data_IF_091437181925
#
_entry.id   IF_091437181925
#
_cell.length_a   1.000
_cell.length_b   1.000
_cell.length_c   1.000
_cell.angle_alpha   90.00
_cell.angle_beta   90.00
_cell.angle_gamma   90.00
#
_symmetry.space_group_name_H-M   'P 1'
#
loop_
_entity.id
_entity.type
_entity.pdbx_description
1 polymer ?
#
# COMPACT_ATOMS: atom_id res chain seq x y z
N UNK A 1 8.37 -30.15 6.80
CA UNK A 1 7.44 -29.31 6.88
C UNK A 1 7.55 -29.19 8.22
N UNK A 2 7.99 -28.28 9.18
CA UNK A 2 7.46 -28.24 10.52
C UNK A 2 7.17 -26.87 10.49
N UNK A 3 6.18 -26.59 11.29
CA UNK A 3 5.62 -25.75 12.15
C UNK A 3 6.20 -24.84 13.40
N UNK A 4 6.65 -23.65 12.71
CA UNK A 4 7.04 -22.65 13.78
C UNK A 4 5.85 -22.87 14.94
N UNK A 5 6.29 -22.39 16.11
CA UNK A 5 5.74 -22.80 17.60
C UNK A 5 4.72 -21.00 17.13
N UNK A 6 3.19 -21.42 17.47
CA UNK A 6 2.92 -19.89 17.60
C UNK A 6 3.21 -19.82 19.40
N UNK A 7 4.03 -19.01 20.17
CA UNK A 7 3.75 -18.05 20.88
C UNK A 7 2.89 -17.51 21.86
N UNK A 8 2.15 -18.49 22.60
CA UNK A 8 1.07 -18.05 23.36
C UNK A 8 1.90 -17.58 24.60
N UNK A 9 1.03 -16.15 24.94
CA UNK A 9 1.46 -15.44 25.81
C UNK A 9 0.68 -15.94 26.85
N UNK A 10 1.59 -16.18 28.13
CA UNK A 10 0.62 -16.71 29.48
C UNK A 10 0.26 -15.41 30.23
N UNK A 11 -1.08 -15.69 30.47
CA UNK A 11 -1.21 -14.38 31.04
C UNK A 11 -0.88 -14.83 32.62
N UNK A 12 -0.45 -13.48 33.28
CA UNK A 12 -0.42 -14.13 34.84
C UNK A 12 -1.26 -12.45 34.82
N UNK A 13 -1.52 -12.29 35.87
CA UNK A 13 -2.77 -11.94 36.48
C UNK A 13 -1.96 -10.86 37.73
N UNK A 14 -1.92 -9.61 37.92
CA UNK A 14 -1.56 -8.57 38.78
C UNK A 14 -2.44 -8.53 39.71
N UNK A 15 -2.21 -8.52 41.01
CA UNK A 15 -3.05 -8.95 42.57
C UNK A 15 -4.35 -7.50 42.49
N UNK A 16 -4.45 -6.30 41.50
CA UNK A 16 -4.85 -5.44 41.41
C UNK A 16 -6.33 -5.49 40.21
N UNK A 17 -6.68 -6.91 39.48
CA UNK A 17 -7.96 -7.06 38.85
C UNK A 17 -7.47 -6.09 37.74
N UNK A 18 -6.45 -5.08 37.45
CA UNK A 18 -6.49 -4.94 35.89
C UNK A 18 -5.66 -6.08 34.96
N UNK A 19 -6.76 -6.16 33.67
CA UNK A 19 -6.03 -6.69 33.02
C UNK A 19 -5.23 -6.00 31.86
N UNK A 20 -4.15 -5.64 31.96
CA UNK A 20 -3.27 -5.00 31.21
C UNK A 20 -3.60 -5.76 29.92
N UNK A 21 -4.16 -5.16 28.72
CA UNK A 21 -4.11 -5.41 27.19
C UNK A 21 -2.64 -5.27 26.66
N UNK A 22 -2.05 -7.00 26.81
CA UNK A 22 -1.29 -7.22 26.17
C UNK A 22 -0.79 -6.92 24.69
N UNK A 23 -0.59 -5.30 24.09
CA UNK A 23 -0.37 -4.99 22.90
C UNK A 23 0.98 -5.90 22.03
N UNK A 24 0.47 -7.30 21.05
CA UNK A 24 1.36 -7.90 20.44
C UNK A 24 2.17 -7.04 19.95
N UNK A 25 4.24 -6.89 20.35
CA UNK A 25 4.66 -6.53 19.34
C UNK A 25 5.23 -6.93 18.05
N UNK A 26 5.30 -6.15 17.23
CA UNK A 26 5.88 -6.70 15.77
C UNK A 26 6.96 -5.91 15.80
N UNK A 27 7.87 -7.21 15.53
CA UNK A 27 9.65 -6.41 16.00
C UNK A 27 10.17 -6.29 14.67
N UNK A 28 11.29 -5.15 14.89
CA UNK A 28 12.04 -4.81 13.64
C UNK A 28 12.56 -6.17 13.27
N UNK A 29 12.75 -6.40 12.01
CA UNK A 29 13.87 -7.36 11.48
C UNK A 29 15.71 -6.93 11.04
N UNK A 30 15.09 -5.26 10.29
CA UNK A 30 16.24 -5.17 9.95
C UNK A 30 15.92 -3.45 9.85
N UNK A 31 17.22 -2.75 10.00
CA UNK A 31 16.88 -0.78 9.79
C UNK A 31 17.51 -1.15 8.67
N UNK A 32 16.78 -0.99 7.73
CA UNK A 32 16.88 -0.74 6.42
C UNK A 32 17.53 0.63 5.92
N UNK A 33 17.03 1.54 6.67
CA UNK A 33 17.67 2.83 6.82
C UNK A 33 18.93 3.22 7.22
N UNK A 34 19.44 2.32 8.28
CA UNK A 34 20.99 2.27 9.05
C UNK A 34 21.88 1.23 7.63
N UNK A 35 21.31 0.58 7.26
CA UNK A 35 22.08 -0.53 6.08
C UNK A 35 22.36 -0.14 4.79
N UNK A 36 21.24 0.30 4.14
CA UNK A 36 21.15 1.01 2.84
C UNK A 36 20.66 2.47 2.55
N UNK A 37 21.56 3.33 3.27
CA UNK A 37 20.68 4.77 3.26
C UNK A 37 20.86 4.96 1.77
N UNK A 38 21.68 4.53 0.85
CA UNK A 38 21.96 4.87 -0.32
C UNK A 38 20.54 4.70 -1.36
N UNK A 39 20.24 3.18 -0.85
CA UNK A 39 19.24 2.92 -1.80
C UNK A 39 17.85 3.59 -1.19
N UNK A 40 17.57 3.66 0.01
CA UNK A 40 16.57 4.21 0.47
C UNK A 40 16.32 5.52 -0.11
N UNK A 41 17.19 6.08 -0.14
CA UNK A 41 17.39 8.14 -0.71
C UNK A 41 17.12 7.46 -2.59
N UNK A 42 17.61 6.65 -2.58
CA UNK A 42 17.21 6.37 -4.70
C UNK A 42 15.72 6.14 -4.35
N UNK A 43 14.94 5.10 -3.68
CA UNK A 43 13.72 4.74 -3.90
C UNK A 43 12.38 6.32 -3.52
N UNK A 44 13.19 7.25 -2.62
CA UNK A 44 12.45 8.64 -2.31
C UNK A 44 12.87 9.41 -3.52
N UNK A 45 13.69 9.33 -4.09
CA UNK A 45 14.02 10.34 -5.39
C UNK A 45 12.97 9.50 -6.57
N UNK A 46 12.85 8.40 -6.45
CA UNK A 46 12.01 7.61 -7.30
C UNK A 46 11.07 8.23 -7.32
N UNK A 47 10.21 8.08 -5.87
CA UNK A 47 8.86 8.49 -5.24
C UNK A 47 8.39 10.01 -6.17
N UNK A 48 9.58 10.70 -5.50
CA UNK A 48 9.24 12.23 -6.32
C UNK A 48 9.09 12.28 -7.73
N UNK A 49 9.95 11.81 -8.28
CA UNK A 49 9.69 11.59 -9.77
C UNK A 49 8.44 10.67 -10.69
N UNK A 50 7.50 10.04 -9.57
CA UNK A 50 6.59 9.45 -10.15
C UNK A 50 5.55 10.63 -9.57
N UNK A 51 6.17 11.36 -8.29
CA UNK A 51 4.86 12.16 -7.98
C UNK A 51 4.50 13.40 -9.27
N UNK A 52 5.59 13.90 -9.64
CA UNK A 52 5.97 14.49 -10.83
C UNK A 52 5.24 14.52 -12.07
N UNK A 53 4.99 13.28 -12.54
CA UNK A 53 4.48 12.25 -13.77
C UNK A 53 3.16 12.68 -13.67
N UNK A 54 2.39 11.70 -12.02
CA UNK A 54 0.84 12.50 -11.72
C UNK A 54 0.48 13.45 -11.64
N UNK A 55 1.66 14.54 -11.38
CA UNK A 55 0.81 16.29 -11.40
C UNK A 55 0.85 16.19 -12.90
N UNK A 56 2.18 16.11 -13.69
CA UNK A 56 1.97 16.69 -14.99
C UNK A 56 0.50 15.58 -15.85
N UNK A 57 0.34 14.29 -15.56
CA UNK A 57 -0.82 14.23 -15.87
C UNK A 57 -2.32 14.12 -15.24
N UNK A 58 -2.49 15.08 -14.47
CA UNK A 58 -3.66 15.62 -13.76
C UNK A 58 -3.94 14.24 -12.76
N UNK A 59 -3.43 13.51 -12.63
CA UNK A 59 -3.91 12.09 -11.49
C UNK A 59 -4.34 13.02 -10.23
N UNK A 60 -6.10 13.11 -10.26
CA UNK A 60 -6.42 13.30 -8.55
C UNK A 60 -5.63 12.74 -7.61
N UNK A 61 -5.26 13.65 -6.79
CA UNK A 61 -4.81 12.74 -5.45
C UNK A 61 -5.26 11.61 -4.69
N UNK A 62 -6.96 11.39 -4.51
CA UNK A 62 -7.90 10.68 -4.06
C UNK A 62 -6.90 9.10 -4.79
N UNK A 63 -7.18 9.62 -6.10
CA UNK A 63 -6.88 8.18 -6.69
C UNK A 63 -5.30 7.38 -6.40
N UNK A 64 -4.79 8.31 -6.20
CA UNK A 64 -3.05 8.20 -5.73
C UNK A 64 -3.22 7.26 -4.26
N UNK A 65 -3.83 7.61 -3.76
CA UNK A 65 -3.53 7.29 -2.47
C UNK A 65 -4.49 5.82 -2.39
N UNK A 66 -5.52 5.53 -3.43
CA UNK A 66 -6.57 4.14 -3.86
C UNK A 66 -5.82 3.52 -3.95
N UNK A 67 -4.78 4.01 -5.19
CA UNK A 67 -3.57 2.81 -5.79
C UNK A 67 -2.85 2.81 -4.67
N UNK A 68 -1.71 3.60 -3.98
CA UNK A 68 -1.18 3.06 -2.92
C UNK A 68 -1.46 2.16 -1.80
N UNK A 69 -2.95 2.50 -1.07
CA UNK A 69 -3.52 1.41 -0.63
C UNK A 69 -3.88 0.45 -0.84
N UNK A 70 -4.24 0.05 -2.06
CA UNK A 70 -4.69 -1.25 -2.98
C UNK A 70 -3.49 -2.11 -2.44
N UNK A 71 -2.49 -1.50 -3.86
CA UNK A 71 -0.81 -2.64 -3.25
C UNK A 71 -0.69 -2.32 -2.48
N UNK A 72 -0.88 -2.05 -1.77
CA UNK A 72 -0.40 -2.42 -0.06
C UNK A 72 -1.14 -3.51 0.63
N UNK A 73 -2.10 -3.74 0.39
CA UNK A 73 -3.58 -4.45 0.95
C UNK A 73 -3.14 -5.75 0.16
N UNK A 74 -2.59 -5.75 -0.92
CA UNK A 74 -2.38 -7.01 -1.67
C UNK A 74 -0.94 -7.68 -1.56
N UNK A 75 -0.13 -6.70 -1.10
CA UNK A 75 1.67 -6.95 -0.79
C UNK A 75 1.14 -6.93 1.16
N UNK A 76 0.46 -6.86 1.56
CA UNK A 76 0.34 -7.08 3.50
C UNK A 76 1.09 -5.93 4.42
N UNK A 77 1.83 -4.39 3.36
CA UNK A 77 2.76 -3.74 4.17
C UNK A 77 1.42 -3.08 4.93
N UNK A 78 1.74 -3.40 6.25
CA UNK A 78 0.51 -2.80 7.61
C UNK A 78 1.29 -1.60 7.90
N UNK A 79 2.45 -1.03 7.40
CA UNK A 79 2.35 0.46 7.41
C UNK A 79 2.36 1.37 6.74
N UNK A 80 2.20 0.76 5.49
CA UNK A 80 1.52 1.82 3.85
C UNK A 80 0.65 1.50 4.13
N UNK A 81 -0.41 0.44 4.35
CA UNK A 81 -1.93 1.32 4.61
C UNK A 81 -2.18 1.71 5.70
N UNK A 82 -1.58 1.61 6.83
CA UNK A 82 -1.66 2.61 7.93
C UNK A 82 -1.32 4.38 7.27
N UNK A 83 -0.27 4.31 7.09
CA UNK A 83 0.00 5.48 6.17
C UNK A 83 -0.99 6.24 5.34
N UNK A 84 -0.98 5.45 4.16
CA UNK A 84 -1.89 6.03 3.22
C UNK A 84 -3.68 5.76 3.22
N UNK A 85 -3.84 5.79 4.39
CA UNK A 85 -5.39 5.70 4.87
C UNK A 85 -5.18 6.83 5.29
N UNK A 86 -3.91 6.80 6.38
CA UNK A 86 -4.57 8.55 7.03
C UNK A 86 -4.38 9.51 5.85
N UNK A 87 -3.30 9.55 4.83
CA UNK A 87 -3.17 10.39 3.96
C UNK A 87 -4.47 10.63 2.61
N UNK A 88 -5.10 9.14 3.02
CA UNK A 88 -6.36 9.51 1.99
C UNK A 88 -7.01 10.44 3.04
N UNK A 89 -7.24 10.23 4.34
CA UNK A 89 -8.43 10.59 4.97
C UNK A 89 -8.17 12.02 5.15
N UNK A 90 -6.87 12.40 5.09
CA UNK A 90 -6.15 13.92 5.37
C UNK A 90 -7.06 14.77 4.15
N UNK A 91 -6.75 14.14 3.20
CA UNK A 91 -7.01 14.53 1.24
C UNK A 91 -9.22 14.78 0.96
N UNK A 92 -9.85 14.24 2.38
CA UNK A 92 -11.48 14.22 2.27
C UNK A 92 -11.60 12.50 1.60
N UNK A 93 -10.77 11.78 1.49
CA UNK A 93 -11.52 10.05 1.38
C UNK A 93 -12.49 9.89 2.52
N UNK A 94 -13.54 9.23 2.18
CA UNK A 94 -14.52 8.65 3.18
C UNK A 94 -13.69 6.91 3.50
N UNK A 95 -14.18 6.55 4.63
CA UNK A 95 -13.67 5.35 5.38
C UNK A 95 -14.73 4.52 4.77
N UNK A 96 -15.39 4.63 3.88
CA UNK A 96 -16.41 3.79 3.62
C UNK A 96 -16.06 3.17 2.34
N UNK A 97 -15.65 4.11 1.54
CA UNK A 97 -14.80 3.94 0.44
C UNK A 97 -13.64 2.79 0.79
N UNK A 98 -12.41 3.36 1.84
CA UNK A 98 -11.29 2.73 2.49
C UNK A 98 -11.81 1.25 2.69
N UNK A 99 -12.76 1.02 3.17
CA UNK A 99 -13.32 -0.41 3.99
C UNK A 99 -13.46 -1.30 2.62
N UNK A 100 -14.21 -0.73 1.97
CA UNK A 100 -14.92 -1.17 0.72
C UNK A 100 -13.47 -1.68 -0.45
N UNK A 101 -12.45 -1.10 -0.14
CA UNK A 101 -11.77 -1.01 -1.04
C UNK A 101 -11.32 -2.40 -1.56
N UNK A 102 -11.17 -3.67 -0.78
CA UNK A 102 -10.81 -4.98 -1.03
C UNK A 102 -11.97 -5.56 -1.79
N UNK A 103 -12.83 -5.07 -1.67
CA UNK A 103 -13.82 -5.61 -2.53
C UNK A 103 -14.73 -4.73 -3.87
N UNK A 104 -13.45 -3.64 -3.88
CA UNK A 104 -13.96 -2.76 -4.87
C UNK A 104 -14.80 -2.98 -6.57
N UNK A 105 -14.78 -4.34 -6.77
CA UNK A 105 -15.41 -4.48 -8.01
C UNK A 105 -16.72 -4.82 -7.73
N UNK A 106 -17.30 -5.25 -6.40
CA UNK A 106 -18.79 -5.39 -5.92
C UNK A 106 -19.27 -4.54 -5.54
N UNK A 107 -18.56 -3.09 -5.62
CA UNK A 107 -19.32 -1.45 -5.21
C UNK A 107 -19.16 -0.95 -5.97
N UNK A 108 -20.85 -0.25 -5.91
CA UNK A 108 -20.34 1.27 -6.98
C UNK A 108 -19.85 2.45 -6.45
N UNK A 109 -19.51 2.06 -5.54
CA UNK A 109 -17.98 3.61 -4.65
C UNK A 109 -17.26 3.87 -5.70
N UNK A 110 -16.62 3.16 -6.79
CA UNK A 110 -15.57 4.03 -7.61
C UNK A 110 -16.19 3.90 -8.99
N UNK A 111 -15.86 5.15 -9.60
CA UNK A 111 -16.16 5.23 -11.09
C UNK A 111 -15.49 4.62 -11.99
N UNK A 112 -15.36 4.45 -13.23
CA UNK A 112 -14.61 3.56 -14.38
C UNK A 112 -13.16 4.02 -14.27
N UNK A 113 -13.13 5.09 -14.08
CA UNK A 113 -11.63 5.82 -13.99
C UNK A 113 -10.88 5.11 -13.03
N UNK A 114 -11.31 4.65 -11.90
CA UNK A 114 -10.39 4.51 -10.27
C UNK A 114 -10.56 2.88 -10.19
N UNK A 115 -11.48 2.34 -11.12
CA UNK A 115 -11.88 1.12 -11.48
C UNK A 115 -11.00 0.71 -12.37
N UNK A 116 -10.34 1.64 -13.81
CA UNK A 116 -9.33 1.18 -14.29
C UNK A 116 -8.05 0.87 -13.69
N UNK A 117 -7.73 2.31 -12.89
CA UNK A 117 -6.68 2.23 -12.05
C UNK A 117 -6.87 1.14 -11.11
N UNK A 118 -7.33 0.64 -10.69
CA UNK A 118 -7.06 -0.58 -9.41
C UNK A 118 -7.54 -1.43 -9.71
N UNK A 119 -7.65 -1.85 -11.28
CA UNK A 119 -7.74 -3.23 -12.08
C UNK A 119 -6.10 -3.47 -12.19
N UNK A 120 -5.59 -1.93 -12.97
CA UNK A 120 -3.84 -2.33 -13.73
C UNK A 120 -3.40 -1.85 -12.50
N UNK A 121 -3.65 -1.63 -11.04
CA UNK A 121 -2.66 -2.15 -9.99
C UNK A 121 -2.56 -3.10 -9.65
N UNK A 122 -3.23 -3.84 -9.58
CA UNK A 122 -3.69 -5.11 -9.06
C UNK A 122 -2.78 -6.28 -10.26
N UNK A 123 -3.37 -6.22 -11.30
CA UNK A 123 -2.26 -6.83 -12.23
C UNK A 123 -1.12 -6.44 -12.46
N UNK A 124 -0.44 -5.56 -11.99
CA UNK A 124 0.89 -4.98 -11.70
C UNK A 124 1.56 -5.28 -11.08
N UNK A 125 0.87 -5.17 -9.56
CA UNK A 125 1.63 -5.66 -8.46
C UNK A 125 1.36 -7.18 -8.20
N UNK A 126 0.89 -7.76 -8.81
CA UNK A 126 0.47 -9.38 -9.00
C UNK A 126 1.33 -10.03 -10.08
N UNK A 127 1.67 -8.76 -10.93
CA UNK A 127 2.46 -9.66 -12.47
C UNK A 127 3.56 -10.66 -12.67
N UNK A 128 3.70 -11.56 -11.59
CA UNK A 128 4.60 -12.66 -11.18
C UNK A 128 3.49 -14.22 -11.47
N UNK A 129 1.77 -13.76 -11.58
CA UNK A 129 0.85 -14.52 -11.27
C UNK A 129 0.38 -15.01 -12.84
N UNK A 130 0.42 -13.22 -13.14
CA UNK A 130 -0.53 -13.45 -14.64
C UNK A 130 0.23 -12.82 -15.44
N UNK A 131 0.84 -12.26 -15.43
CA UNK A 131 1.95 -11.36 -16.87
C UNK A 131 1.69 -10.22 -16.87
N UNK A 132 0.64 -9.72 -16.07
CA UNK A 132 -0.38 -8.21 -16.65
C UNK A 132 -0.81 -8.61 -18.01
N UNK A 133 -2.24 -9.33 -18.03
CA UNK A 133 -2.51 -9.35 -19.42
C UNK A 133 -3.27 -8.12 -20.25
N UNK A 134 -3.13 -8.82 -21.69
CA UNK A 134 -3.53 -7.66 -22.90
C UNK A 134 -4.54 -6.92 -22.36
N UNK A 135 -5.89 -7.76 -21.81
CA UNK A 135 -7.30 -7.10 -21.44
C UNK A 135 -7.21 -5.94 -20.50
N UNK A 136 -5.96 -6.26 -19.71
CA UNK A 136 -6.12 -5.27 -18.35
C UNK A 136 -6.02 -4.25 -18.90
N UNK A 137 -4.32 -3.63 -19.66
CA UNK A 137 -3.80 -2.73 -19.89
C UNK A 137 -4.91 -2.49 -21.36
N UNK A 138 -5.88 -3.00 -22.07
CA UNK A 138 -6.97 -2.40 -22.89
C UNK A 138 -8.21 -1.97 -22.50
N UNK A 139 -8.45 -2.27 -21.64
CA UNK A 139 -9.43 -2.05 -20.56
C UNK A 139 -8.98 -0.44 -20.11
N UNK A 140 -8.06 -0.66 -19.37
CA UNK A 140 -7.36 0.61 -18.47
C UNK A 140 -6.82 2.14 -19.93
N UNK A 141 -6.76 1.62 -21.39
CA UNK A 141 -6.81 2.47 -22.48
C UNK A 141 -7.73 2.59 -22.64
N UNK A 142 -8.94 2.56 -22.34
CA UNK A 142 -10.44 2.80 -22.80
C UNK A 142 -10.38 3.99 -21.88
N UNK A 143 -10.07 4.26 -21.04
CA UNK A 143 -10.60 5.14 -19.93
C UNK A 143 -9.59 6.28 -19.97
N UNK A 144 -7.99 5.63 -19.39
CA UNK A 144 -6.90 6.80 -19.27
C UNK A 144 -6.10 6.82 -20.43
N UNK A 145 -5.67 8.11 -21.21
CA UNK A 145 -4.79 8.58 -22.31
C UNK A 145 -3.38 7.50 -21.27
N UNK A 146 -2.68 7.42 -22.62
CA UNK A 146 -0.72 6.76 -22.39
C UNK A 146 0.01 7.86 -21.41
N UNK A 147 -0.15 8.95 -21.51
CA UNK A 147 0.55 9.89 -19.99
C UNK A 147 0.08 9.18 -18.42
N UNK A 148 -1.83 8.82 -18.15
CA UNK A 148 -1.67 8.87 -17.34
C UNK A 148 -1.66 7.47 -17.14
N UNK A 149 -1.79 6.58 -17.90
CA UNK A 149 -1.57 4.91 -17.32
C UNK A 149 0.40 4.64 -17.43
N UNK A 150 1.33 5.86 -17.65
CA UNK A 150 2.32 5.71 -17.75
C UNK A 150 2.47 6.27 -16.00
N UNK A 151 1.95 7.30 -15.72
CA UNK A 151 1.87 8.23 -14.10
C UNK A 151 1.43 6.89 -13.78
N UNK A 152 0.48 6.57 -13.17
CA UNK A 152 -0.01 5.40 -12.68
C UNK A 152 0.95 4.58 -12.93
N UNK A 153 1.74 3.34 -13.36
CA UNK A 153 2.54 2.85 -13.62
C UNK A 153 3.67 3.29 -12.76
N UNK A 154 4.48 4.18 -12.78
CA UNK A 154 5.08 4.72 -11.95
C UNK A 154 4.98 4.70 -10.67
N UNK A 155 4.11 5.38 -10.18
CA UNK A 155 3.12 4.98 -8.72
C UNK A 155 3.45 3.65 -8.12
N UNK A 156 2.69 2.69 -9.30
CA UNK A 156 2.43 1.23 -9.00
C UNK A 156 4.16 0.82 -8.22
N UNK A 157 4.99 1.13 -9.49
CA UNK A 157 6.07 0.55 -9.56
C UNK A 157 6.86 1.48 -7.91
N UNK A 158 6.19 2.36 -7.85
CA UNK A 158 7.36 3.17 -6.42
C UNK A 158 6.67 2.54 -5.21
N UNK A 159 5.37 2.36 -4.91
CA UNK A 159 4.47 1.76 -4.23
C UNK A 159 5.02 0.21 -3.74
N UNK A 160 5.59 -0.58 -4.91
CA UNK A 160 5.86 -1.84 -4.87
C UNK A 160 7.24 -1.73 -3.70
N UNK A 161 8.03 -0.93 -4.44
CA UNK A 161 9.50 -0.91 -3.74
C UNK A 161 9.36 -0.53 -2.75
N UNK A 162 8.39 0.59 -2.13
CA UNK A 162 8.30 0.79 -0.47
C UNK A 162 7.63 -0.56 0.10
N UNK A 163 6.88 -0.95 -0.39
CA UNK A 163 6.40 -2.15 0.28
C UNK A 163 7.18 -3.34 0.08
N UNK A 164 7.95 -3.57 -0.18
CA UNK A 164 8.82 -4.93 -0.59
C UNK A 164 10.07 -4.55 0.66
N UNK A 165 10.20 -3.32 0.69
CA UNK A 165 11.25 -2.89 2.00
C UNK A 165 10.42 -3.12 2.82
N UNK A 166 9.56 -2.21 3.46
CA UNK A 166 8.52 -2.75 4.85
C UNK A 166 7.88 -4.07 5.21
N UNK A 167 7.12 -4.61 4.53
CA UNK A 167 6.82 -6.01 4.47
C UNK A 167 8.47 -7.06 4.71
N UNK A 168 9.45 -6.95 4.52
CA UNK A 168 10.42 -7.34 4.57
C UNK A 168 11.56 -7.43 5.53
N UNK A 169 11.72 -5.74 5.42
CA UNK A 169 12.14 -5.29 7.26
C UNK A 169 11.43 -5.15 8.47
N UNK A 170 9.99 -4.79 8.19
CA UNK A 170 9.32 -4.07 9.33
C UNK A 170 10.29 -3.13 10.08
N UNK A 171 10.63 -2.38 9.22
CA UNK A 171 11.22 -1.09 9.59
C UNK A 171 10.65 -0.40 10.33
N UNK A 172 9.58 0.26 9.53
CA UNK A 172 8.99 1.24 10.18
C UNK A 172 7.91 0.42 11.23
N UNK A 173 7.08 1.40 11.70
CA UNK A 173 5.94 0.79 13.09
C UNK A 173 4.62 1.44 12.45
N UNK A 174 3.79 0.29 12.29
CA UNK A 174 2.20 0.90 12.25
C UNK A 174 1.98 1.53 13.40
N UNK A 175 1.04 2.73 12.98
CA UNK A 175 0.34 3.83 14.19
C UNK A 175 1.55 4.80 14.48
N UNK A 176 2.53 5.03 13.77
CA UNK A 176 3.76 6.12 14.41
C UNK A 176 3.42 7.10 12.89
N UNK A 177 3.13 7.14 11.88
CA UNK A 177 2.93 7.93 11.04
C UNK A 177 1.95 8.95 11.56
N UNK A 178 2.35 10.18 10.85
CA UNK A 178 1.26 11.64 11.19
C UNK A 178 1.39 12.50 9.60
N UNK A 179 0.16 12.49 9.07
CA UNK A 179 -0.01 13.09 7.92
C UNK A 179 0.05 14.51 7.94
#
# INVERSE_FOLDING_TARGET
MGRLPVSVGVMTANENGSTATITPQVPVRLDFDAHAAGFARAVAHLDRAATKELDAAGIDPLLRELVRVRASQLNGCAYCIDMHTKDARAAGETEQRLYALPAWRETPFYTNRERAALALTEDVTLMARDHVPAAAYGAAAEVLTPGEIAALLALIITINAWNAIGVTTRAWTPGSYQP
#
